data_IF_307816806946
#
_entry.id   IF_307816806946
#
_cell.length_a   1.000
_cell.length_b   1.000
_cell.length_c   1.000
_cell.angle_alpha   90.00
_cell.angle_beta   90.00
_cell.angle_gamma   90.00
#
_symmetry.space_group_name_H-M   'P 1'
#
loop_
_entity.id
_entity.type
_entity.pdbx_description
1 polymer ?
#
# COMPACT_ATOMS: atom_id res chain seq x y z
N UNK A 1 0.80 -7.68 -5.59
CA UNK A 1 -0.09 -7.82 -5.28
C UNK A 1 -0.16 -9.72 -4.57
N UNK A 2 0.87 -9.92 -4.02
CA UNK A 2 0.76 -11.52 -3.77
C UNK A 2 -0.29 -12.04 -2.40
N UNK A 3 -0.65 -10.91 -1.82
CA UNK A 3 -0.97 -11.41 -0.12
C UNK A 3 -2.58 -12.19 -0.79
N UNK A 4 -3.08 -12.28 -1.83
CA UNK A 4 -4.02 -13.23 -1.57
C UNK A 4 -3.69 -14.95 -2.91
N UNK A 5 -2.34 -14.89 -2.37
CA UNK A 5 -1.42 -16.00 -2.92
C UNK A 5 -0.83 -16.67 -2.21
N UNK A 6 -0.64 -16.26 -0.78
CA UNK A 6 0.17 -16.68 -0.31
C UNK A 6 -0.80 -17.46 1.32
N UNK A 7 -0.68 -18.62 0.92
CA UNK A 7 -1.28 -19.99 1.40
C UNK A 7 -0.75 -20.74 2.05
N UNK A 8 0.31 -20.31 2.42
CA UNK A 8 1.29 -20.88 3.78
C UNK A 8 0.57 -20.61 5.32
N UNK A 9 0.47 -21.23 6.30
CA UNK A 9 0.30 -21.24 7.50
C UNK A 9 0.78 -20.10 8.24
N UNK A 10 0.27 -19.39 8.29
CA UNK A 10 0.39 -17.98 9.31
C UNK A 10 0.73 -16.52 7.79
N UNK A 11 0.45 -17.22 6.25
CA UNK A 11 1.02 -16.46 5.28
C UNK A 11 -0.22 -15.19 5.07
N UNK A 12 -0.02 -14.28 4.34
CA UNK A 12 -0.70 -12.83 4.46
C UNK A 12 -2.19 -13.18 3.72
N UNK A 13 -2.72 -14.61 3.39
CA UNK A 13 -4.49 -15.32 2.78
C UNK A 13 -4.76 -15.06 4.23
N UNK A 14 -3.82 -15.98 5.02
CA UNK A 14 -4.41 -16.53 6.80
C UNK A 14 -4.85 -15.24 7.61
N UNK A 15 -4.06 -14.22 7.70
CA UNK A 15 -4.22 -12.59 8.25
C UNK A 15 -5.20 -11.94 7.92
N UNK A 16 -5.50 -11.97 6.23
CA UNK A 16 -6.61 -10.99 5.83
C UNK A 16 -7.82 -12.07 5.95
N UNK A 17 -8.17 -13.34 6.22
CA UNK A 17 -9.30 -14.01 6.71
C UNK A 17 -9.42 -13.91 8.09
N UNK A 18 -8.49 -13.68 8.86
CA UNK A 18 -8.69 -13.27 10.41
C UNK A 18 -8.85 -12.27 10.55
N UNK A 19 -8.37 -11.09 10.20
CA UNK A 19 -8.55 -9.82 10.44
C UNK A 19 -10.14 -9.19 9.74
N UNK A 20 -10.93 -9.60 8.86
CA UNK A 20 -12.23 -9.38 7.96
C UNK A 20 -12.80 -10.16 8.78
N UNK A 21 -13.23 -11.99 9.26
CA UNK A 21 -13.54 -12.28 9.86
C UNK A 21 -13.78 -11.68 11.22
N UNK A 22 -12.93 -11.44 12.11
CA UNK A 22 -12.93 -10.55 13.37
C UNK A 22 -13.41 -9.26 13.57
N UNK A 23 -13.35 -8.46 12.46
CA UNK A 23 -13.76 -6.87 12.24
C UNK A 23 -15.22 -7.66 11.90
N UNK A 24 -16.00 -8.18 11.31
CA UNK A 24 -17.26 -8.22 11.00
C UNK A 24 -18.43 -9.21 11.93
N UNK A 25 -17.33 -10.26 12.71
CA UNK A 25 -17.66 -10.92 13.88
C UNK A 25 -18.36 -9.82 14.86
N UNK A 26 -17.25 -8.41 15.03
CA UNK A 26 -17.35 -7.26 16.17
C UNK A 26 -18.68 -6.21 15.69
N UNK A 27 -18.55 -6.15 14.56
CA UNK A 27 -19.87 -5.19 13.89
C UNK A 27 -20.81 -5.80 13.50
N UNK A 28 -21.60 -7.41 14.06
CA UNK A 28 -22.52 -7.47 13.81
C UNK A 28 -22.73 -7.97 12.89
N UNK A 29 -22.05 -8.17 11.62
CA UNK A 29 -22.52 -8.36 10.20
C UNK A 29 -23.15 -9.34 10.05
N UNK A 30 -24.52 -9.77 9.20
CA UNK A 30 -24.70 -10.78 8.72
C UNK A 30 -24.01 -11.63 7.77
N UNK A 31 -23.48 -10.40 6.72
CA UNK A 31 -23.52 -11.03 5.34
C UNK A 31 -22.33 -9.49 4.86
N UNK A 32 -20.82 -9.67 4.18
CA UNK A 32 -20.04 -9.16 3.90
C UNK A 32 -21.14 -8.26 2.35
N UNK A 33 -21.11 -6.82 2.38
CA UNK A 33 -21.79 -6.07 1.30
C UNK A 33 -20.89 -4.99 1.03
N UNK A 34 -20.27 -4.80 -0.38
CA UNK A 34 -18.69 -4.09 -0.41
C UNK A 34 -19.37 -3.25 -1.45
N UNK A 35 -20.96 -3.02 -1.87
CA UNK A 35 -21.82 -2.75 -2.53
C UNK A 35 -22.79 -1.70 -1.99
N UNK A 36 -22.91 -1.54 -1.22
CA UNK A 36 -24.08 -0.82 -0.11
C UNK A 36 -23.01 1.01 0.24
N UNK A 37 -23.54 1.89 -0.26
CA UNK A 37 -22.76 2.96 0.42
C UNK A 37 -22.84 3.13 1.41
N UNK A 38 -23.73 3.18 2.61
CA UNK A 38 -24.16 3.02 4.01
C UNK A 38 -23.45 2.37 4.38
N UNK A 39 -22.43 1.09 3.99
CA UNK A 39 -21.50 0.22 4.43
C UNK A 39 -19.99 0.73 4.23
N UNK A 40 -20.15 2.01 2.97
CA UNK A 40 -18.52 2.11 2.26
C UNK A 40 -17.80 2.47 3.91
N UNK A 41 -17.83 3.72 4.79
CA UNK A 41 -16.73 3.66 5.38
C UNK A 41 -16.33 2.83 6.79
N UNK A 42 -17.46 1.70 6.97
CA UNK A 42 -16.97 0.41 8.05
C UNK A 42 -16.11 -0.46 6.77
N UNK A 43 -16.33 -0.37 5.55
CA UNK A 43 -15.86 -1.00 4.80
C UNK A 43 -13.82 -0.86 4.50
N UNK A 44 -14.14 0.71 4.55
CA UNK A 44 -13.16 0.95 4.76
C UNK A 44 -11.96 0.93 6.04
N UNK A 45 -12.90 1.41 7.01
CA UNK A 45 -11.91 0.74 8.70
C UNK A 45 -11.34 -0.29 9.02
N UNK A 46 -12.59 -1.60 7.50
CA UNK A 46 -11.96 -3.02 7.95
C UNK A 46 -10.45 -3.37 6.58
N UNK A 47 -10.84 -2.59 5.63
CA UNK A 47 -9.73 -2.40 5.25
C UNK A 47 -8.48 -1.65 5.66
N UNK A 48 -8.79 -0.98 6.45
CA UNK A 48 -7.13 -0.28 7.30
C UNK A 48 -6.70 -1.64 8.44
N UNK A 49 -7.52 -1.77 8.70
CA UNK A 49 -7.67 -3.13 10.31
C UNK A 49 -6.48 -3.82 9.11
N UNK A 50 -6.90 -4.73 7.96
CA UNK A 50 -6.18 -5.46 7.04
C UNK A 50 -5.12 -5.05 6.92
N UNK A 51 -4.69 -3.87 6.34
CA UNK A 51 -3.60 -3.19 5.84
C UNK A 51 -2.76 -3.31 7.28
N UNK A 52 -3.13 -2.62 8.89
CA UNK A 52 -2.15 -3.01 9.62
C UNK A 52 -2.12 -4.16 10.10
N UNK A 53 -2.76 -5.25 9.85
CA UNK A 53 -2.62 -6.49 10.31
C UNK A 53 -1.41 -7.16 9.51
N UNK A 54 -1.27 -6.72 8.06
CA UNK A 54 -0.27 -7.41 7.28
C UNK A 54 0.94 -6.39 7.17
N UNK A 55 1.45 -5.18 7.60
CA UNK A 55 2.65 -4.64 7.75
C UNK A 55 3.01 -5.20 9.37
N UNK A 56 2.11 -5.33 10.30
CA UNK A 56 2.57 -5.60 11.83
C UNK A 56 3.21 -7.42 11.34
N UNK A 57 2.59 -8.25 10.72
CA UNK A 57 3.26 -9.77 10.24
C UNK A 57 3.99 -9.58 9.29
N UNK A 58 4.45 -8.57 8.57
CA UNK A 58 5.60 -8.64 7.68
C UNK A 58 5.12 -9.02 6.34
N UNK A 59 3.95 -9.34 6.11
CA UNK A 59 3.26 -9.97 5.26
C UNK A 59 2.70 -8.75 3.83
N UNK A 60 2.82 -7.78 4.44
CA UNK A 60 2.91 -6.33 3.19
C UNK A 60 3.57 -5.37 3.48
N UNK A 61 4.65 -5.20 2.75
CA UNK A 61 5.79 -4.13 3.22
C UNK A 61 5.63 -2.96 2.75
N UNK A 62 5.69 -1.42 3.54
CA UNK A 62 5.19 -0.33 2.85
C UNK A 62 6.47 0.37 1.98
N UNK A 63 6.04 1.41 1.20
CA UNK A 63 6.99 1.92 -0.03
C UNK A 63 8.50 2.08 0.73
N UNK A 64 9.41 2.22 0.09
CA UNK A 64 10.10 2.73 0.83
C UNK A 64 10.86 3.19 -0.47
N UNK A 65 11.48 4.18 -0.63
CA UNK A 65 11.25 4.96 -2.19
C UNK A 65 12.76 5.87 -1.60
N UNK A 66 13.23 5.79 -3.21
CA UNK A 66 14.40 6.84 -3.44
C UNK A 66 14.54 7.40 -4.49
N UNK A 67 14.78 8.90 -3.93
CA UNK A 67 14.62 9.86 -5.12
C UNK A 67 15.78 10.32 -5.61
N UNK A 68 16.48 10.18 -6.89
CA UNK A 68 17.49 10.52 -7.46
C UNK A 68 18.47 11.93 -8.09
N UNK A 69 16.95 13.21 -7.32
CA UNK A 69 17.15 14.06 -8.45
C UNK A 69 16.26 15.00 -7.19
N UNK A 70 16.67 16.53 -7.42
CA UNK A 70 15.76 17.32 -6.72
C UNK A 70 14.46 17.73 -7.08
N UNK A 71 13.42 16.94 -7.57
CA UNK A 71 11.87 16.73 -7.45
C UNK A 71 11.81 16.60 -6.02
N UNK A 72 12.21 17.34 -4.89
CA UNK A 72 11.87 16.67 -3.89
C UNK A 72 10.76 16.69 -3.08
N UNK A 73 10.52 18.31 -2.71
CA UNK A 73 9.43 18.51 -2.06
C UNK A 73 8.05 18.10 -2.34
N UNK A 74 7.75 18.18 -3.51
CA UNK A 74 6.18 17.51 -3.90
C UNK A 74 6.39 15.75 -3.94
N UNK A 75 7.21 15.18 -4.12
CA UNK A 75 7.15 13.64 -3.71
C UNK A 75 7.20 13.61 -2.85
N UNK A 76 7.97 14.13 -1.52
CA UNK A 76 8.21 13.87 -0.12
C UNK A 76 7.04 13.90 0.55
N UNK A 77 5.62 15.05 0.22
CA UNK A 77 4.45 15.18 0.87
C UNK A 77 3.42 14.05 0.00
N UNK A 78 3.26 13.41 -1.32
CA UNK A 78 2.82 12.60 -1.85
C UNK A 78 3.09 10.97 -0.89
N UNK A 79 4.62 10.73 -0.98
CA UNK A 79 5.00 9.41 -0.44
C UNK A 79 4.89 9.63 1.30
N UNK A 80 5.10 10.52 2.20
CA UNK A 80 4.14 10.74 3.29
C UNK A 80 2.66 10.73 3.66
N UNK A 81 2.14 10.92 2.59
CA UNK A 81 0.19 11.09 2.53
C UNK A 81 -0.11 9.25 1.91
N UNK A 82 1.09 8.64 1.66
CA UNK A 82 0.55 6.93 1.56
C UNK A 82 1.29 6.29 2.02
N UNK A 83 1.89 7.00 3.50
CA UNK A 83 2.54 6.24 4.33
C UNK A 83 4.01 5.54 4.10
N UNK A 84 4.54 6.09 3.04
CA UNK A 84 5.64 5.53 2.11
C UNK A 84 6.71 6.69 3.17
N UNK A 85 7.76 5.68 3.36
CA UNK A 85 8.98 5.80 3.70
C UNK A 85 10.31 6.41 2.82
N UNK A 86 11.39 7.36 3.23
CA UNK A 86 12.66 7.83 2.07
C UNK A 86 13.38 6.82 2.40
N UNK A 87 14.17 6.35 1.50
CA UNK A 87 15.30 5.53 1.05
C UNK A 87 16.25 6.53 1.02
N UNK A 88 17.60 5.83 1.95
CA UNK A 88 18.98 6.90 1.92
C UNK A 88 19.83 5.97 0.63
N UNK A 89 19.59 5.01 0.06
CA UNK A 89 20.00 5.03 -0.92
C UNK A 89 19.27 4.36 -2.45
N UNK A 90 19.95 3.65 -3.26
CA UNK A 90 19.09 2.85 -4.22
C UNK A 90 19.30 1.14 -3.74
N UNK A 91 19.45 0.98 -3.19
CA UNK A 91 19.74 -0.28 -2.54
C UNK A 91 19.13 -1.03 -0.92
N UNK A 92 18.34 -0.18 -0.36
CA UNK A 92 17.40 -0.22 0.87
C UNK A 92 16.40 -0.04 -0.20
N UNK A 93 16.31 0.80 -1.54
CA UNK A 93 14.79 1.06 -1.70
C UNK A 93 14.13 -0.01 -2.26
N UNK A 94 12.56 0.23 -2.02
CA UNK A 94 11.66 -1.15 -2.80
C UNK A 94 11.26 -0.04 -4.29
N UNK A 95 11.83 1.19 -4.89
CA UNK A 95 11.07 1.80 -5.52
C UNK A 95 12.24 3.15 -5.79
N UNK A 96 12.68 3.17 -7.02
CA UNK A 96 13.73 4.49 -7.23
C UNK A 96 13.30 5.18 -8.39
N UNK A 97 12.64 6.50 -7.98
CA UNK A 97 12.11 7.84 -8.77
C UNK A 97 13.38 8.54 -9.50
N UNK A 98 13.20 8.29 -10.99
CA UNK A 98 13.44 9.38 -11.46
C UNK A 98 13.33 10.33 -12.24
N UNK A 99 13.95 12.05 -12.48
CA UNK A 99 13.62 12.75 -13.38
C UNK A 99 13.47 12.31 -14.68
N UNK A 100 12.09 13.16 -15.18
CA UNK A 100 11.98 12.79 -16.55
C UNK A 100 12.95 12.82 -17.52
N UNK A 101 13.20 12.30 -18.29
CA UNK A 101 14.72 12.34 -19.37
C UNK A 101 13.70 13.27 -19.96
N UNK A 102 14.89 14.24 -20.00
CA UNK A 102 15.21 15.41 -21.37
C UNK A 102 14.69 15.14 -22.59
N UNK A 103 13.72 15.56 -23.00
CA UNK A 103 13.02 15.93 -24.60
C UNK A 103 14.14 15.99 -25.49
N UNK A 104 14.69 15.67 -25.92
CA UNK A 104 15.60 15.73 -27.37
C UNK A 104 14.93 16.33 -28.44
N UNK A 105 14.45 17.66 -28.55
CA UNK A 105 13.74 18.26 -29.67
C UNK A 105 14.62 17.81 -31.04
N UNK A 106 13.98 17.04 -31.81
CA UNK A 106 15.24 16.74 -32.96
C UNK A 106 14.35 17.11 -33.79
N UNK A 107 13.27 18.18 -34.00
CA UNK A 107 12.87 19.08 -34.95
C UNK A 107 13.88 19.82 -35.51
N UNK A 108 15.10 19.96 -36.04
CA UNK A 108 15.91 20.83 -36.07
C UNK A 108 16.95 20.65 -36.89
N UNK A 109 16.72 19.13 -37.56
CA UNK A 109 18.09 18.91 -38.50
C UNK A 109 17.11 18.88 -40.03
#
# INVERSE_FOLDING_TARGET
MKCFMDFKPGGALCHIFAAVYKFKSEQGWRRFDFQSPSRMDRNVEMFMTVEKTLVQNKCLSLPHIYISSELVSRLKDIIKRHQGTIAESPDDATHIVYPPVPTTDTSGL
#
